data_IF_220499424396
#
_entry.id   IF_220499424396
#
_cell.length_a   1.000
_cell.length_b   1.000
_cell.length_c   1.000
_cell.angle_alpha   90.00
_cell.angle_beta   90.00
_cell.angle_gamma   90.00
#
_symmetry.space_group_name_H-M   'P 1'
#
loop_
_entity.id
_entity.type
_entity.pdbx_description
1 polymer ?
#
# COMPACT_ATOMS: atom_id res chain seq x y z
N UNK A 1 -24.68 -7.07 32.87
CA UNK A 1 -24.70 -8.02 31.72
C UNK A 1 -24.98 -7.03 30.28
N UNK A 2 -24.65 -7.64 28.93
CA UNK A 2 -24.69 -7.11 28.18
C UNK A 2 -24.36 -5.55 27.51
N UNK A 3 -23.51 -5.76 26.27
CA UNK A 3 -23.02 -4.08 25.73
C UNK A 3 -24.16 -4.36 24.52
N UNK A 4 -23.96 -3.21 23.67
CA UNK A 4 -24.01 -3.69 22.05
C UNK A 4 -25.08 -2.35 21.41
N UNK A 5 -24.94 -1.16 20.59
CA UNK A 5 -25.49 -0.76 19.73
C UNK A 5 -24.82 0.47 19.50
N UNK A 6 -23.59 0.37 18.37
CA UNK A 6 -22.81 1.10 18.03
C UNK A 6 -23.18 0.70 16.26
N UNK A 7 -24.16 1.65 16.14
CA UNK A 7 -24.93 1.78 14.28
C UNK A 7 -24.50 3.20 14.20
N UNK A 8 -24.38 3.40 12.92
CA UNK A 8 -24.53 3.05 11.91
C UNK A 8 -22.55 4.35 11.10
N UNK A 9 -21.91 3.57 10.42
CA UNK A 9 -20.84 4.53 9.68
C UNK A 9 -21.24 4.47 8.04
N UNK A 10 -21.71 5.72 7.70
CA UNK A 10 -22.01 5.76 5.92
C UNK A 10 -21.13 6.95 5.70
N UNK A 11 -20.08 6.67 4.87
CA UNK A 11 -19.30 7.03 4.21
C UNK A 11 -19.57 7.64 2.74
N UNK A 12 -20.08 9.06 2.03
CA UNK A 12 -19.92 9.93 1.21
C UNK A 12 -19.85 11.16 1.27
N UNK A 13 -18.97 12.36 0.63
CA UNK A 13 -18.57 11.96 -0.65
C UNK A 13 -16.95 13.08 0.01
N UNK A 14 -15.93 13.38 -0.91
CA UNK A 14 -14.71 14.52 -0.40
C UNK A 14 -14.01 14.80 -2.03
N UNK A 15 -14.59 16.09 -2.22
CA UNK A 15 -13.73 16.92 -3.60
C UNK A 15 -12.62 17.62 -2.59
N UNK A 16 -11.57 18.17 -2.95
CA UNK A 16 -10.43 17.96 -3.06
C UNK A 16 -9.73 18.87 -2.17
N UNK A 17 -8.92 18.81 -1.53
CA UNK A 17 -7.55 19.16 0.06
C UNK A 17 -7.97 20.37 0.70
N UNK A 18 -8.84 20.30 1.41
CA UNK A 18 -9.35 21.05 3.32
C UNK A 18 -8.74 20.20 4.30
N UNK A 19 -8.37 20.14 4.86
CA UNK A 19 -7.96 19.45 6.44
C UNK A 19 -7.78 18.34 6.51
N UNK A 20 -7.08 17.48 5.74
CA UNK A 20 -6.85 16.03 5.40
C UNK A 20 -6.40 15.22 6.61
N UNK A 21 -7.36 14.93 7.74
CA UNK A 21 -6.80 14.04 8.87
C UNK A 21 -6.69 12.88 8.74
N UNK A 22 -5.94 11.87 8.86
CA UNK A 22 -5.23 10.29 8.74
C UNK A 22 -5.66 9.93 9.67
N UNK A 23 -6.33 8.92 10.33
CA UNK A 23 -6.92 7.75 11.07
C UNK A 23 -5.66 6.29 10.72
N UNK A 24 -5.30 5.83 11.49
CA UNK A 24 -4.45 4.42 11.42
C UNK A 24 -5.78 3.23 12.49
N UNK A 25 -6.09 2.35 11.21
CA UNK A 25 -7.15 1.64 11.99
C UNK A 25 -6.10 0.46 12.45
N UNK A 26 -5.30 -0.21 11.63
CA UNK A 26 -4.38 -1.15 11.65
C UNK A 26 -2.94 -1.49 11.08
N UNK A 27 -1.97 -2.26 11.45
CA UNK A 27 -0.90 -2.16 10.85
C UNK A 27 -0.62 -3.95 10.76
N UNK A 28 0.23 -4.39 9.75
CA UNK A 28 0.75 -5.55 9.46
C UNK A 28 2.36 -5.68 9.00
N UNK A 29 3.01 -6.19 9.46
CA UNK A 29 4.44 -6.50 9.40
C UNK A 29 4.56 -8.17 8.70
N UNK A 30 5.21 -7.42 7.52
CA UNK A 30 5.58 -8.45 6.44
C UNK A 30 7.04 -8.24 6.41
N UNK A 31 7.85 -9.27 6.58
CA UNK A 31 9.46 -9.71 6.66
C UNK A 31 9.81 -10.84 6.25
N UNK A 32 11.09 -10.57 6.18
CA UNK A 32 11.99 -11.40 5.05
C UNK A 32 11.66 -11.84 3.54
N UNK A 33 11.76 -10.78 2.54
CA UNK A 33 11.58 -11.13 0.91
C UNK A 33 12.27 -12.39 0.66
N UNK A 34 11.29 -13.18 0.18
CA UNK A 34 12.55 -14.23 -0.66
C UNK A 34 12.87 -13.68 -1.75
N UNK A 35 14.04 -13.71 -2.33
CA UNK A 35 14.50 -12.91 -2.82
C UNK A 35 14.38 -13.82 -4.82
N UNK A 36 13.90 -15.05 -4.60
CA UNK A 36 13.90 -16.34 -5.39
C UNK A 36 12.18 -15.69 -5.72
N UNK A 37 11.55 -15.30 -4.80
CA UNK A 37 10.06 -15.52 -4.53
C UNK A 37 9.89 -13.71 -5.08
N UNK A 38 10.59 -12.83 -4.77
CA UNK A 38 10.37 -11.23 -5.85
C UNK A 38 10.95 -11.68 -7.43
N UNK A 39 11.97 -12.21 -7.80
CA UNK A 39 12.40 -12.78 -9.19
C UNK A 39 11.07 -13.61 -9.82
N UNK A 40 10.71 -14.58 -9.26
CA UNK A 40 9.42 -15.21 -9.84
C UNK A 40 8.21 -14.19 -10.13
N UNK A 41 7.95 -13.55 -8.83
CA UNK A 41 6.94 -12.91 -9.05
C UNK A 41 6.78 -11.30 -9.84
N UNK A 42 8.33 -10.85 -10.15
CA UNK A 42 8.20 -10.29 -11.69
C UNK A 42 7.92 -10.41 -12.51
N UNK A 43 8.84 -11.91 -12.69
CA UNK A 43 8.70 -12.54 -13.91
C UNK A 43 7.02 -12.77 -14.64
N UNK A 44 6.22 -13.22 -13.25
CA UNK A 44 5.04 -13.60 -13.50
C UNK A 44 3.98 -12.28 -13.23
N UNK A 45 4.23 -11.27 -13.50
CA UNK A 45 3.96 -10.19 -13.46
C UNK A 45 2.90 -9.47 -11.88
N UNK A 46 3.39 -10.19 -10.94
CA UNK A 46 2.62 -9.79 -9.57
C UNK A 46 3.21 -8.69 -9.17
N UNK A 47 4.56 -8.94 -9.27
CA UNK A 47 5.89 -7.30 -8.90
C UNK A 47 5.61 -6.65 -10.03
N UNK A 48 5.21 -5.49 -10.06
CA UNK A 48 5.81 -4.33 -11.26
C UNK A 48 6.92 -3.46 -11.00
N UNK A 49 7.26 -3.09 -12.22
CA UNK A 49 8.04 -2.17 -12.07
C UNK A 49 7.47 -1.02 -13.07
N UNK A 50 7.17 0.38 -12.25
CA UNK A 50 6.78 1.40 -12.29
C UNK A 50 7.90 2.79 -12.21
N UNK A 51 8.28 3.01 -13.44
CA UNK A 51 9.38 4.08 -13.60
C UNK A 51 8.37 5.59 -13.34
N UNK A 52 8.52 5.60 -12.16
CA UNK A 52 7.84 7.20 -11.94
C UNK A 52 8.34 8.52 -11.84
N UNK A 53 8.34 8.95 -13.39
CA UNK A 53 9.47 9.75 -13.76
C UNK A 53 8.33 10.81 -14.68
N UNK A 54 8.59 12.41 -14.47
CA UNK A 54 7.09 12.85 -15.70
C UNK A 54 8.08 14.15 -15.71
N UNK A 55 8.23 14.70 -17.00
CA UNK A 55 8.12 16.23 -17.45
C UNK A 55 7.61 17.02 -16.57
N UNK A 56 8.06 18.33 -15.80
CA UNK A 56 7.49 19.24 -14.70
C UNK A 56 7.10 20.65 -16.20
N UNK A 57 5.88 21.27 -15.70
CA UNK A 57 5.64 22.23 -16.64
C UNK A 57 6.43 23.01 -16.60
N UNK A 58 7.33 23.59 -15.55
CA UNK A 58 8.71 24.85 -15.80
C UNK A 58 9.57 23.99 -16.15
N UNK A 59 9.36 22.83 -17.28
CA UNK A 59 11.06 22.57 -17.72
C UNK A 59 11.10 21.74 -16.62
N UNK A 60 12.01 20.85 -17.02
CA UNK A 60 13.27 19.61 -16.37
C UNK A 60 12.15 18.40 -15.94
N UNK A 61 13.25 17.65 -15.62
CA UNK A 61 12.63 15.49 -15.35
C UNK A 61 12.02 15.74 -14.03
N UNK A 62 11.68 15.21 -13.46
CA UNK A 62 11.44 15.19 -12.09
C UNK A 62 11.02 13.46 -12.49
N UNK A 63 12.33 12.91 -11.23
CA UNK A 63 11.87 11.56 -11.06
C UNK A 63 11.87 11.36 -9.85
N UNK A 64 11.08 10.20 -9.02
CA UNK A 64 10.80 9.98 -7.81
C UNK A 64 11.28 8.66 -7.54
N UNK A 65 12.58 8.02 -8.52
CA UNK A 65 12.86 6.34 -8.36
C UNK A 65 12.03 5.62 -8.73
N UNK A 66 12.73 4.48 -9.89
CA UNK A 66 12.25 2.94 -10.14
C UNK A 66 11.35 2.33 -9.29
N UNK A 67 9.97 2.59 -8.68
CA UNK A 67 9.57 1.39 -7.76
C UNK A 67 8.78 -0.01 -8.03
N UNK A 68 9.09 -0.88 -7.56
CA UNK A 68 8.89 -1.93 -7.37
C UNK A 68 7.04 -2.14 -6.39
N UNK A 69 6.49 -2.67 -7.64
CA UNK A 69 4.90 -2.11 -6.69
C UNK A 69 3.95 -3.45 -6.81
N UNK A 70 3.34 -3.99 -5.87
CA UNK A 70 2.61 -5.11 -5.54
C UNK A 70 1.42 -4.73 -4.73
N UNK A 71 0.08 -5.84 -5.78
CA UNK A 71 -1.10 -5.49 -4.40
C UNK A 71 -0.80 -6.10 -3.28
N UNK A 72 -1.29 -5.70 -2.04
CA UNK A 72 -1.73 -5.68 -0.89
C UNK A 72 -2.06 -7.25 -0.78
N UNK A 73 -3.44 -8.02 -1.52
CA UNK A 73 -3.90 -9.06 -1.39
C UNK A 73 -2.82 -9.77 -1.72
N UNK A 74 -1.47 -9.68 -2.25
CA UNK A 74 -0.46 -10.96 -2.58
C UNK A 74 1.19 -10.64 -1.65
N UNK A 75 1.02 -9.74 -1.14
CA UNK A 75 2.27 -10.09 -0.10
C UNK A 75 2.54 -10.80 0.90
N UNK A 76 1.73 -12.16 1.08
CA UNK A 76 1.60 -13.19 1.50
C UNK A 76 2.88 -13.95 0.95
N UNK A 77 2.37 -13.78 -0.66
CA UNK A 77 2.95 -14.71 -1.44
C UNK A 77 4.43 -14.35 -1.78
N UNK A 78 5.04 -13.33 -1.14
CA UNK A 78 6.59 -12.72 -1.06
C UNK A 78 7.17 -12.72 0.23
N UNK A 79 6.75 -12.62 1.04
CA UNK A 79 7.20 -12.49 2.51
C UNK A 79 6.71 -13.88 3.29
N UNK A 80 7.44 -14.14 4.04
CA UNK A 80 8.18 -15.55 4.56
C UNK A 80 6.97 -15.39 6.08
N UNK A 81 7.48 -14.26 6.87
CA UNK A 81 7.13 -13.65 7.97
C UNK A 81 5.72 -13.10 7.83
N UNK A 82 4.24 -13.18 8.59
CA UNK A 82 3.50 -11.92 8.73
C UNK A 82 2.81 -11.69 10.11
N UNK A 83 2.92 -10.87 10.79
CA UNK A 83 2.67 -10.33 12.03
C UNK A 83 1.16 -9.11 12.01
N UNK A 84 -0.07 -9.68 12.67
CA UNK A 84 -0.43 -8.31 12.43
C UNK A 84 -0.33 -7.78 13.78
N UNK A 85 -0.27 -6.47 13.99
CA UNK A 85 0.28 -5.57 15.04
C UNK A 85 -0.76 -4.64 15.43
N UNK A 86 -0.75 -4.86 16.80
CA UNK A 86 -2.01 -4.32 17.82
C UNK A 86 -1.95 -2.86 17.82
N UNK A 87 -2.25 -1.56 17.56
CA UNK A 87 -2.49 -0.42 17.29
C UNK A 87 -2.74 0.66 18.74
#
# INVERSE_FOLDING_TARGET
MAASGRDQFQPRLFPPNQGRTVWYESAEAFREVRSTGLIRALVDGTVCIDFDAYLRESGGIRDHGTKFRIKSENLSNLYTEYEAISI
#
